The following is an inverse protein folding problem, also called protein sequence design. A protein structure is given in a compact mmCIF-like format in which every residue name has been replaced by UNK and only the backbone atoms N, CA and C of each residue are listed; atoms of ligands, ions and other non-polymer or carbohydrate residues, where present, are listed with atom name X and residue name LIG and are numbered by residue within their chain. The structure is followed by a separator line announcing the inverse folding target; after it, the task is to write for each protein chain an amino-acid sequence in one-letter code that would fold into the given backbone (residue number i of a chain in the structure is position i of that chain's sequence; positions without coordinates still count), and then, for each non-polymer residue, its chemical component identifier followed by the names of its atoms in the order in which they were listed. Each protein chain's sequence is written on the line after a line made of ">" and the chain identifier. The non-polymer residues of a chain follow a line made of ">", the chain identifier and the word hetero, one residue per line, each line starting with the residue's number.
data_IF_515200739195
#
_entry.id   IF_515200739195
#
_cell.length_a   1.000
_cell.length_b   1.000
_cell.length_c   1.000
_cell.angle_alpha   90.00
_cell.angle_beta   90.00
_cell.angle_gamma   90.00
#
_symmetry.space_group_name_H-M   'P 1'
#
loop_
_entity.id
_entity.type
_entity.pdbx_description
1 polymer ?
#
# COMPACT_ATOMS: atom_id res chain seq x y z
N UNK A 1 -18.83 10.57 4.14
CA UNK A 1 -19.75 9.70 5.03
C UNK A 1 -18.55 8.14 5.77
N UNK A 2 -18.12 7.81 6.60
CA UNK A 2 -17.34 6.96 6.66
C UNK A 2 -18.31 5.76 5.80
N UNK A 3 -17.48 4.70 5.50
CA UNK A 3 -18.22 3.66 5.05
C UNK A 3 -17.32 2.46 5.75
N UNK A 4 -18.91 1.27 5.85
CA UNK A 4 -18.42 0.38 6.50
C UNK A 4 -18.36 -0.85 5.61
N UNK A 5 -18.11 -1.95 5.93
CA UNK A 5 -17.83 -3.67 5.38
C UNK A 5 -18.89 -3.64 4.39
N UNK A 6 -20.09 -3.37 4.69
CA UNK A 6 -21.25 -3.79 3.64
C UNK A 6 -20.47 -2.43 2.75
N UNK A 7 -20.77 -1.33 2.92
CA UNK A 7 -20.74 -0.78 1.70
C UNK A 7 -19.53 -0.92 0.80
N UNK A 8 -18.37 -1.03 1.55
CA UNK A 8 -17.06 -1.32 0.61
C UNK A 8 -17.42 -2.69 -0.42
N UNK A 9 -17.94 -3.63 0.38
CA UNK A 9 -18.23 -5.26 0.05
C UNK A 9 -18.92 -4.90 -1.53
N UNK A 10 -20.59 -4.36 -0.96
CA UNK A 10 -21.99 -3.62 -2.27
C UNK A 10 -20.53 -2.62 -3.61
N UNK A 11 -19.77 -1.99 -3.33
CA UNK A 11 -18.78 -1.51 -4.17
C UNK A 11 -17.95 -2.42 -4.64
N UNK A 12 -17.20 -3.12 -4.11
CA UNK A 12 -16.00 -3.94 -4.67
C UNK A 12 -16.88 -4.96 -5.65
N UNK A 13 -18.33 -5.76 -5.32
CA UNK A 13 -18.54 -6.59 -6.37
C UNK A 13 -19.75 -5.44 -7.62
N UNK A 14 -20.33 -4.67 -7.04
CA UNK A 14 -21.12 -4.37 -8.23
C UNK A 14 -20.22 -3.03 -9.48
N UNK A 15 -19.37 -2.34 -8.80
CA UNK A 15 -18.32 -1.64 -9.44
C UNK A 15 -16.68 -2.32 -9.33
N UNK A 16 -16.42 -3.03 -9.23
CA UNK A 16 -14.96 -3.84 -8.66
C UNK A 16 -14.09 -2.72 -8.62
N UNK A 17 -14.40 -1.97 -7.50
CA UNK A 17 -13.56 -1.09 -6.85
C UNK A 17 -12.01 -1.42 -6.42
N UNK A 18 -12.48 -2.46 -5.88
CA UNK A 18 -11.36 -3.54 -5.81
C UNK A 18 -10.99 -4.56 -6.12
N UNK A 19 -9.63 -4.98 -6.71
CA UNK A 19 -9.62 -6.23 -7.45
C UNK A 19 -8.23 -6.76 -7.73
N UNK A 20 -7.72 -8.27 -6.79
CA UNK A 20 -8.92 -8.97 -6.69
C UNK A 20 -9.52 -8.73 -4.92
N UNK A 21 -10.74 -8.83 -5.29
CA UNK A 21 -11.38 -8.44 -3.94
C UNK A 21 -11.45 -9.89 -2.86
N UNK A 22 -11.43 -9.40 -1.79
CA UNK A 22 -11.24 -10.47 -0.76
C UNK A 22 -12.41 -10.22 0.83
N UNK A 23 -13.35 -10.80 0.68
CA UNK A 23 -14.48 -10.35 1.38
C UNK A 23 -14.61 -10.58 2.95
N UNK A 24 -13.03 -11.40 3.69
CA UNK A 24 -13.55 -11.42 4.77
C UNK A 24 -11.83 -11.16 5.09
N UNK A 25 -11.26 -11.40 6.45
CA UNK A 25 -9.77 -10.87 6.42
C UNK A 25 -9.47 -12.34 6.75
N UNK A 26 -8.09 -12.08 5.78
CA UNK A 26 -7.14 -13.25 6.15
C UNK A 26 -6.09 -13.40 7.58
N UNK A 27 -6.08 -14.02 7.73
CA UNK A 27 -4.61 -13.72 9.37
C UNK A 27 -4.09 -14.80 9.51
N UNK A 28 -4.76 -16.17 9.02
CA UNK A 28 -3.68 -17.32 9.40
C UNK A 28 -2.47 -17.27 8.95
N UNK A 29 -1.09 -17.60 9.53
CA UNK A 29 0.08 -17.13 8.72
C UNK A 29 0.62 -15.98 8.14
N UNK A 30 0.05 -15.46 7.82
CA UNK A 30 0.11 -13.51 7.23
C UNK A 30 -0.25 -12.50 8.11
N UNK A 31 0.57 -11.50 7.77
CA UNK A 31 -0.30 -10.21 7.92
C UNK A 31 -1.17 -10.00 7.72
N UNK A 32 -2.33 -9.87 8.05
CA UNK A 32 -3.24 -9.92 7.93
C UNK A 32 -4.12 -8.77 6.56
N UNK A 33 -4.89 -9.28 5.92
CA UNK A 33 -5.27 -8.51 4.49
C UNK A 33 -6.76 -9.29 4.43
N UNK A 34 -7.81 -8.02 3.70
CA UNK A 34 -9.01 -8.21 3.14
C UNK A 34 -9.93 -7.20 3.77
N UNK A 35 -11.42 -7.35 3.61
CA UNK A 35 -12.59 -6.34 4.22
C UNK A 35 -12.62 -6.68 6.04
N UNK A 36 -12.59 -5.23 6.40
CA UNK A 36 -12.30 -5.10 7.51
C UNK A 36 -13.52 -4.30 8.14
N UNK A 37 -13.90 -3.87 9.27
CA UNK A 37 -15.55 -3.52 9.48
C UNK A 37 -15.42 -1.71 9.11
N UNK A 38 -14.65 -1.10 8.82
CA UNK A 38 -14.85 0.06 8.36
C UNK A 38 -13.27 0.55 7.17
N UNK A 39 -13.27 -0.39 7.16
CA UNK A 39 -11.57 -0.44 5.62
C UNK A 39 -11.23 -1.85 5.29
N UNK A 40 -10.49 -1.89 4.05
CA UNK A 40 -9.76 -2.98 3.39
C UNK A 40 -8.47 -2.64 3.51
N UNK A 41 -7.87 -3.54 4.19
CA UNK A 41 -6.32 -4.17 3.89
C UNK A 41 -5.78 -4.43 2.64
N UNK A 42 -5.04 -3.51 1.82
CA UNK A 42 -4.35 -3.85 0.96
C UNK A 42 -3.10 -4.78 1.27
N UNK A 43 -2.46 -5.77 -0.06
CA UNK A 43 -1.49 -6.32 0.24
C UNK A 43 -0.38 -5.76 -0.79
N UNK A 44 0.88 -5.66 -0.13
CA UNK A 44 2.01 -5.13 -1.06
C UNK A 44 2.43 -6.25 -1.91
N UNK A 45 2.66 -6.16 -3.34
CA UNK A 45 3.48 -7.08 -4.49
C UNK A 45 4.92 -7.14 -3.98
N UNK A 46 5.20 -8.17 -5.15
CA UNK A 46 6.19 -8.68 -5.00
C UNK A 46 7.75 -8.08 -5.68
N UNK A 47 7.35 -6.53 -5.89
CA UNK A 47 8.29 -6.23 -6.94
C UNK A 47 8.04 -4.88 -6.61
N UNK A 48 9.66 -4.28 -6.15
CA UNK A 48 10.01 -3.54 -5.22
C UNK A 48 11.34 -2.51 -5.48
N UNK A 49 10.88 -1.36 -5.77
CA UNK A 49 12.39 -0.66 -6.19
C UNK A 49 12.89 0.13 -4.58
N UNK A 50 13.91 -0.38 -4.23
CA UNK A 50 14.83 -0.17 -3.19
C UNK A 50 15.85 1.04 -3.16
N UNK A 51 15.39 2.09 -2.48
CA UNK A 51 16.42 2.98 -2.63
C UNK A 51 17.84 2.73 -2.27
N UNK A 52 18.49 3.75 -3.19
CA UNK A 52 20.68 3.38 -2.64
C UNK A 52 20.96 4.92 -3.52
N UNK A 53 21.96 4.91 -2.46
CA UNK A 53 22.95 6.63 -2.63
C UNK A 53 23.95 6.13 -3.29
N UNK A 54 24.29 5.12 -3.59
CA UNK A 54 25.70 4.87 -4.73
C UNK A 54 25.46 5.92 -5.96
N UNK A 55 24.73 5.81 -6.29
CA UNK A 55 25.13 6.33 -7.96
C UNK A 55 24.69 8.12 -8.00
N UNK A 56 23.95 8.28 -7.41
CA UNK A 56 23.01 9.60 -6.72
C UNK A 56 23.50 10.70 -6.35
N UNK A 57 23.73 11.71 -6.55
CA UNK A 57 24.01 12.89 -5.94
C UNK A 57 23.07 13.70 -5.03
N UNK A 58 21.29 13.52 -5.29
CA UNK A 58 20.35 14.21 -4.79
C UNK A 58 19.65 13.45 -5.11
N UNK A 59 18.52 13.49 -4.75
CA UNK A 59 16.77 13.53 -4.90
C UNK A 59 16.02 14.72 -5.59
N UNK A 60 15.53 14.69 -6.89
CA UNK A 60 14.84 15.03 -7.55
C UNK A 60 13.62 14.98 -7.91
N UNK A 61 12.37 15.11 -7.13
CA UNK A 61 10.81 14.85 -7.61
C UNK A 61 10.44 15.04 -8.98
N UNK A 62 11.06 16.22 -9.55
CA UNK A 62 10.93 16.18 -10.64
C UNK A 62 11.17 15.58 -11.73
N UNK A 63 12.24 14.86 -11.43
CA UNK A 63 13.51 14.22 -12.14
C UNK A 63 13.77 12.83 -11.60
N UNK A 64 12.78 12.25 -11.44
CA UNK A 64 13.22 10.67 -10.67
C UNK A 64 13.95 9.97 -11.97
N UNK A 65 15.20 9.80 -11.26
CA UNK A 65 16.32 9.19 -12.06
C UNK A 65 15.97 7.91 -11.40
N UNK A 66 15.78 6.52 -12.61
CA UNK A 66 16.16 5.06 -12.31
C UNK A 66 17.36 4.47 -11.42
N UNK A 67 18.41 5.11 -11.72
CA UNK A 67 20.06 5.54 -10.95
C UNK A 67 19.61 5.17 -9.45
N UNK A 68 18.63 6.14 -8.44
CA UNK A 68 18.43 6.24 -7.65
C UNK A 68 17.74 4.67 -6.62
N UNK A 69 17.87 3.61 -7.32
CA UNK A 69 16.93 2.38 -6.87
C UNK A 69 17.47 1.77 -7.48
N UNK A 70 17.22 0.23 -7.22
CA UNK A 70 17.50 -1.26 -7.67
C UNK A 70 15.97 -1.98 -7.63
N UNK A 71 16.38 -2.35 -8.96
CA UNK A 71 14.66 -2.77 -8.15
C UNK A 71 14.85 -4.36 -8.09
N UNK A 72 13.81 -4.92 -7.18
CA UNK A 72 14.04 -6.28 -6.68
C UNK A 72 12.93 -6.58 -7.49
N UNK A 73 12.89 -7.86 -7.31
CA UNK A 73 11.63 -8.94 -7.27
C UNK A 73 11.84 -10.15 -5.93
N UNK A 74 11.28 -10.23 -5.30
CA UNK A 74 11.42 -10.64 -3.87
C UNK A 74 11.40 -12.85 -4.90
N UNK A 75 12.16 -13.48 -4.41
CA UNK A 75 12.16 -14.75 -5.01
C UNK A 75 11.84 -15.57 -3.21
N UNK A 76 11.65 -14.99 -2.02
CA UNK A 76 11.14 -15.88 -1.07
C UNK A 76 9.80 -14.98 -0.82
N UNK A 77 9.44 -14.64 0.66
CA UNK A 77 8.23 -14.42 1.29
C UNK A 77 8.32 -12.85 1.55
N UNK A 78 10.08 -12.14 1.42
CA UNK A 78 9.75 -10.92 2.06
C UNK A 78 11.31 -9.83 1.37
N UNK A 79 10.71 -8.58 1.54
CA UNK A 79 12.03 -7.49 0.73
C UNK A 79 12.27 -7.53 2.25
N UNK A 80 14.24 -6.46 1.92
CA UNK A 80 14.48 -5.90 3.09
C UNK A 80 15.19 -4.92 2.59
N UNK A 81 14.21 -3.66 3.49
CA UNK A 81 14.83 -2.80 3.06
C UNK A 81 15.86 -1.96 4.29
N UNK A 82 17.06 -1.42 3.56
CA UNK A 82 17.91 -1.14 4.46
C UNK A 82 17.87 -0.24 5.34
N UNK A 83 18.48 -0.16 6.87
CA UNK A 83 18.50 0.75 7.65
C UNK A 83 18.40 2.20 6.98
N UNK A 84 17.54 2.99 7.58
CA UNK A 84 17.43 4.58 7.22
C UNK A 84 17.21 4.68 6.03
N UNK A 85 16.33 3.93 5.24
CA UNK A 85 15.91 3.94 3.50
C UNK A 85 14.82 3.94 3.33
N UNK A 86 14.32 3.65 2.01
CA UNK A 86 12.42 3.53 1.65
C UNK A 86 12.70 2.21 0.74
N UNK A 87 11.28 1.99 0.69
CA UNK A 87 11.63 1.27 -0.60
C UNK A 87 9.85 2.06 -1.44
N UNK A 88 9.74 1.80 -3.09
CA UNK A 88 8.70 1.72 -3.18
C UNK A 88 8.25 0.80 -3.73
N UNK A 89 7.06 0.07 -3.50
CA UNK A 89 6.18 -1.15 -3.87
C UNK A 89 5.06 -0.83 -4.63
N UNK A 90 3.89 -1.99 -5.25
CA UNK A 90 2.70 -1.38 -5.59
C UNK A 90 1.76 -2.73 -4.85
N UNK A 91 0.75 -2.07 -4.79
CA UNK A 91 -0.79 -2.80 -4.23
C UNK A 91 -0.56 -4.28 -5.00
N UNK A 92 -1.13 -5.22 -4.37
CA UNK A 92 -1.78 -6.23 -5.14
C UNK A 92 -2.68 -6.04 -5.80
N UNK A 93 -3.79 -5.40 -5.08
CA UNK A 93 -5.08 -4.89 -5.38
C UNK A 93 -5.09 -3.65 -6.38
N UNK A 94 -5.78 -3.94 -7.47
CA UNK A 94 -6.01 -2.52 -8.82
C UNK A 94 -7.36 -1.92 -7.99
N UNK A 95 -7.26 -0.69 -8.04
CA UNK A 95 -8.42 0.25 -7.76
C UNK A 95 -8.81 0.62 -8.75
N UNK A 96 -10.39 0.83 -8.60
CA UNK A 96 -11.26 1.85 -9.72
C UNK A 96 -12.04 2.42 -8.47
N UNK A 97 -11.67 3.97 -8.16
CA UNK A 97 -12.68 4.30 -7.09
C UNK A 97 -13.71 5.08 -8.05
N UNK A 98 -15.06 5.09 -7.28
CA UNK A 98 -16.06 5.87 -8.10
C UNK A 98 -15.94 6.96 -7.96
N UNK A 99 -17.01 8.00 -8.53
CA UNK A 99 -16.59 9.43 -8.82
C UNK A 99 -16.79 10.05 -7.56
N UNK A 100 -17.14 9.49 -6.69
CA UNK A 100 -18.25 10.18 -4.98
C UNK A 100 -17.16 9.45 -3.82
N UNK A 101 -16.21 8.44 -3.85
CA UNK A 101 -15.39 7.99 -3.03
C UNK A 101 -13.77 8.29 -3.02
N UNK A 102 -13.25 8.79 -1.79
CA UNK A 102 -12.23 8.51 -1.50
C UNK A 102 -11.60 7.86 -0.50
N UNK A 103 -9.90 7.41 -0.47
CA UNK A 103 -9.65 6.94 0.34
C UNK A 103 -8.39 7.33 0.75
N UNK A 104 -8.00 6.89 2.08
CA UNK A 104 -7.20 7.39 3.31
C UNK A 104 -6.32 6.25 3.90
N UNK A 105 -5.22 5.83 2.86
CA UNK A 105 -4.61 4.68 3.81
C UNK A 105 -3.58 5.40 5.01
N UNK A 106 -3.46 3.71 6.27
CA UNK A 106 -2.93 3.52 6.59
C UNK A 106 -1.80 2.83 7.40
N UNK A 107 -0.85 3.18 7.89
CA UNK A 107 -0.29 1.69 8.00
C UNK A 107 -0.76 0.81 8.97
N UNK A 108 -0.45 -0.68 8.99
CA UNK A 108 -1.03 -1.74 10.15
C UNK A 108 0.20 -1.62 10.84
N UNK A 109 -0.71 -1.91 12.47
CA UNK A 109 0.03 -1.67 14.02
C UNK A 109 1.58 -2.44 13.40
N UNK A 110 1.21 -3.88 12.84
CA UNK A 110 2.32 -4.65 13.00
C UNK A 110 3.74 -3.98 12.49
N UNK A 111 3.83 -3.15 11.48
CA UNK A 111 4.60 -2.25 10.76
C UNK A 111 5.07 -1.32 11.57
N UNK A 112 4.12 -0.28 12.03
CA UNK A 112 4.37 0.74 13.01
C UNK A 112 5.25 0.47 14.29
N UNK A 113 4.79 -0.71 14.56
CA UNK A 113 5.53 -1.13 16.26
C UNK A 113 6.90 -1.37 15.70
N UNK A 114 7.57 -1.83 14.43
CA UNK A 114 8.45 -1.40 14.10
C UNK A 114 9.47 -0.91 13.45
N UNK A 115 9.11 0.68 13.86
CA UNK A 115 9.32 1.59 13.19
C UNK A 115 9.14 1.73 11.61
N UNK A 116 8.51 1.22 11.08
CA UNK A 116 7.86 1.29 9.41
C UNK A 116 6.87 2.13 9.15
N UNK A 117 7.11 2.88 8.37
CA UNK A 117 6.27 4.17 8.04
C UNK A 117 5.87 3.59 6.66
N UNK A 118 4.38 4.30 6.43
CA UNK A 118 3.82 3.61 4.99
C UNK A 118 3.26 4.95 4.64
N UNK A 119 4.10 5.48 3.91
CA UNK A 119 3.36 6.84 3.21
C UNK A 119 2.48 6.34 1.71
N UNK A 120 1.27 6.77 1.87
CA UNK A 120 0.37 6.46 0.63
C UNK A 120 -0.25 7.81 0.28
N UNK A 121 -0.23 8.11 -0.43
CA UNK A 121 -1.09 9.52 -0.95
C UNK A 121 -2.54 9.53 -0.85
N UNK A 122 -3.55 10.31 -0.66
CA UNK A 122 -5.11 10.03 -0.69
C UNK A 122 -5.27 8.94 -2.25
N UNK A 123 -6.41 8.45 -2.24
CA UNK A 123 -7.24 8.34 -3.47
C UNK A 123 -8.55 9.02 -4.06
N UNK A 124 -8.00 9.90 -5.26
CA UNK A 124 -8.95 10.67 -5.69
C UNK A 124 -10.35 9.97 -6.10
N UNK A 125 -11.21 10.78 -6.39
CA UNK A 125 -12.42 9.87 -6.87
C UNK A 125 -12.47 10.13 -8.26
N UNK A 126 -13.41 8.45 -9.15
CA UNK A 126 -12.59 8.73 -10.20
C UNK A 126 -11.27 8.25 -10.67
N UNK A 127 -10.14 7.76 -9.84
CA UNK A 127 -8.74 7.33 -10.13
C UNK A 127 -9.00 5.88 -9.98
N UNK A 128 -8.35 5.16 -10.89
CA UNK A 128 -7.90 3.47 -11.40
C UNK A 128 -6.54 3.64 -11.68
N UNK A 129 -6.11 2.72 -10.80
CA UNK A 129 -4.99 2.03 -11.11
C UNK A 129 -4.40 1.00 -9.51
N UNK A 130 -2.81 0.99 -10.02
CA UNK A 130 -2.80 -0.02 -8.44
C UNK A 130 -1.73 0.95 -7.70
N UNK A 131 -2.42 0.69 -6.18
CA UNK A 131 -1.46 2.15 -5.70
C UNK A 131 0.15 2.02 -5.44
N UNK A 132 0.40 2.95 -5.54
CA UNK A 132 2.51 3.00 -5.18
C UNK A 132 2.28 2.90 -3.79
N UNK A 133 2.76 2.21 -3.14
CA UNK A 133 3.03 2.24 -1.53
C UNK A 133 4.79 2.40 -1.25
N UNK A 134 4.60 3.63 -0.40
CA UNK A 134 6.36 4.02 -0.28
C UNK A 134 6.22 3.35 1.74
N UNK A 135 7.75 3.02 1.44
CA UNK A 135 7.74 2.11 3.12
C UNK A 135 8.60 2.92 3.70
N UNK A 136 8.83 3.75 4.60
CA UNK A 136 9.78 4.03 4.84
C UNK A 136 10.60 3.29 6.34
N UNK A 137 11.78 2.92 6.57
CA UNK A 137 12.43 2.16 7.38
C UNK A 137 13.44 3.36 7.93
N UNK A 138 12.48 3.45 8.92
CA UNK A 138 13.11 4.82 10.12
C UNK A 138 14.07 3.87 11.02
N UNK A 139 14.77 2.85 10.94
CA UNK A 139 15.06 1.85 12.20
C UNK A 139 17.02 2.04 11.83
N UNK A 140 17.21 1.99 12.47
CA UNK A 140 19.10 1.34 11.95
C UNK A 140 19.40 0.08 12.05
N UNK A 141 18.45 -0.87 11.78
CA UNK A 141 18.35 -2.27 11.03
C UNK A 141 17.80 -2.65 9.96
N UNK A 142 18.08 -3.44 8.93
CA UNK A 142 17.78 -3.70 8.00
C UNK A 142 16.03 -4.19 8.40
N UNK A 143 14.95 -3.89 7.87
CA UNK A 143 13.39 -4.37 7.88
C UNK A 143 12.93 -5.38 6.69
N UNK A 144 12.20 -6.05 7.35
CA UNK A 144 11.15 -7.22 6.52
C UNK A 144 9.82 -6.60 6.04
N UNK A 145 10.09 -6.25 4.80
CA UNK A 145 8.61 -6.78 4.43
C UNK A 145 8.08 -7.71 4.00
N UNK A 146 7.22 -8.20 4.40
CA UNK A 146 6.63 -9.78 3.41
C UNK A 146 5.42 -9.16 2.37
N UNK A 147 5.81 -9.86 1.15
CA UNK A 147 4.80 -9.69 -0.04
C UNK A 147 4.08 -10.73 -0.28
N UNK A 148 3.00 -10.00 -0.77
CA UNK A 148 1.87 -10.48 -0.84
C UNK A 148 0.75 -10.37 0.60
N UNK A 149 1.32 -9.80 1.53
CA UNK A 149 0.59 -9.81 2.74
C UNK A 149 0.02 -8.02 2.67
N UNK A 150 -0.79 -8.38 3.95
CA UNK A 150 -1.50 -6.63 4.21
C UNK A 150 -0.52 -5.99 4.63
N UNK A 151 0.05 -4.26 3.90
CA UNK A 151 0.67 -3.35 4.46
C UNK A 151 0.15 -2.10 5.53
N UNK A 152 -1.39 -1.97 4.55
CA UNK A 152 -1.89 -0.73 4.77
C UNK A 152 -3.04 -1.31 4.67
N UNK A 153 -3.67 -0.36 5.96
CA UNK A 153 -5.56 -0.43 5.62
C UNK A 153 -5.94 1.10 4.85
N UNK A 154 -6.76 0.64 3.87
CA UNK A 154 -7.36 1.88 3.51
C UNK A 154 -8.75 1.89 4.11
N UNK A 155 -8.90 3.22 4.15
CA UNK A 155 -10.23 3.70 4.94
C UNK A 155 -11.37 4.73 3.82
N UNK A 156 -12.28 4.37 3.47
CA UNK A 156 -12.87 5.09 2.86
C UNK A 156 -13.72 5.94 3.38
N UNK A 157 -14.28 7.35 2.35
CA UNK A 157 -15.23 8.27 2.76
C UNK A 157 -15.79 8.47 1.37
N UNK A 158 -17.11 8.86 1.79
CA UNK A 158 -17.89 8.91 0.83
C UNK A 158 -18.16 10.35 0.62
N UNK A 159 -18.21 11.35 -0.19
CA UNK A 159 -18.50 12.61 -0.08
C UNK A 159 -20.08 13.07 -1.19
N UNK A 160 -20.47 14.01 -1.14
CA UNK A 160 -21.26 15.11 -2.20
C UNK A 160 -20.13 14.86 -3.13
N UNK A 161 -20.74 15.01 -4.73
CA UNK A 161 -19.90 15.54 -5.80
C UNK A 161 -20.41 16.50 -5.92
N UNK A 162 -18.76 17.31 -6.01
CA UNK A 162 -18.79 19.14 -6.28
C UNK A 162 -19.77 19.31 -7.46
#
# INVERSE_FOLDING_TARGET
>A
MLLNDKQIRQLAEKHRMIDPFVEKQKHQGVISYGLSSFGYDIRVAEEFKIFTNVHSKHVDPKNFSPESYIDVKVTGDHCLIPPNSFALARSVEYMRMPEDVFAIAVGKSTYARCGIVTNVTPIEPGWEGYITLEISNTTSLPAKIYANEGLVQLVFLKGEKP
#
